data_IF_055923765857
#
_entry.id   IF_055923765857
#
_cell.length_a   1.000
_cell.length_b   1.000
_cell.length_c   1.000
_cell.angle_alpha   90.00
_cell.angle_beta   90.00
_cell.angle_gamma   90.00
#
_symmetry.space_group_name_H-M   'P 1'
#
loop_
_entity.id
_entity.type
_entity.pdbx_description
1 polymer ?
#
# COMPACT_ATOMS: atom_id res chain seq x y z
N UNK A 1 -1.96 4.10 3.22
CA UNK A 1 -1.43 4.44 1.72
C UNK A 1 0.11 3.07 2.01
N UNK A 2 0.88 3.13 1.17
CA UNK A 2 2.04 2.18 1.30
C UNK A 2 2.90 2.34 0.20
N UNK A 3 3.84 2.25 0.32
CA UNK A 3 5.37 2.21 -0.80
C UNK A 3 5.76 1.14 -0.83
N UNK A 4 5.69 0.58 -2.04
CA UNK A 4 6.41 -1.24 -1.98
C UNK A 4 7.23 -0.99 -3.54
N UNK A 5 8.01 -1.82 -2.91
CA UNK A 5 9.67 -2.18 -3.81
C UNK A 5 8.81 -2.80 -5.09
N UNK A 6 8.20 -2.72 -5.88
CA UNK A 6 7.44 -3.33 -6.74
C UNK A 6 6.58 -2.80 -7.90
N UNK A 7 7.66 -3.49 -9.22
CA UNK A 7 6.57 -3.08 -10.83
C UNK A 7 5.18 -3.25 -10.45
N UNK A 8 4.43 -2.44 -11.51
CA UNK A 8 2.77 -2.00 -11.40
C UNK A 8 2.65 -3.27 -11.83
N UNK A 9 2.90 -4.47 -12.89
CA UNK A 9 2.54 -5.66 -13.52
C UNK A 9 2.29 -6.32 -12.04
N UNK A 10 3.97 -6.46 -11.02
CA UNK A 10 3.15 -7.30 -10.03
C UNK A 10 2.39 -7.26 -8.90
N UNK A 11 2.89 -5.63 -8.63
CA UNK A 11 1.50 -4.99 -7.64
C UNK A 11 -0.06 -5.43 -8.41
N UNK A 12 -0.48 -5.44 -9.72
CA UNK A 12 -1.76 -6.04 -10.11
C UNK A 12 -1.54 -7.39 -10.38
N UNK A 13 -1.16 -8.46 -10.77
CA UNK A 13 -0.77 -9.50 -10.30
C UNK A 13 -0.97 -10.29 -8.88
N UNK A 14 -0.43 -9.66 -7.67
CA UNK A 14 -0.40 -10.08 -6.15
C UNK A 14 -1.30 -9.33 -5.05
N UNK A 15 -1.77 -7.98 -5.62
CA UNK A 15 -2.65 -7.06 -4.78
C UNK A 15 -4.03 -8.00 -4.95
N UNK A 16 -4.96 -8.00 -3.76
CA UNK A 16 -6.40 -8.44 -3.66
C UNK A 16 -7.04 -7.12 -4.65
N UNK A 17 -8.30 -7.05 -5.00
CA UNK A 17 -9.43 -6.50 -5.52
C UNK A 17 -9.34 -4.91 -4.98
N UNK A 18 -9.18 -5.19 -3.65
CA UNK A 18 -8.90 -3.42 -2.75
C UNK A 18 -8.19 -2.84 -2.29
N UNK A 19 -6.85 -3.61 -3.37
CA UNK A 19 -5.97 -2.57 -3.50
C UNK A 19 -5.59 -1.70 -4.89
N UNK A 20 -5.49 -1.10 -4.64
CA UNK A 20 -5.49 -0.12 -6.29
C UNK A 20 -3.84 0.80 -6.08
N UNK A 21 -3.11 0.30 -7.20
CA UNK A 21 -2.28 1.67 -7.29
C UNK A 21 -2.32 2.87 -7.74
N UNK A 22 -2.43 3.43 -6.84
CA UNK A 22 -2.02 5.01 -6.99
C UNK A 22 -1.00 6.01 -7.55
N UNK A 23 -0.32 5.57 -7.23
CA UNK A 23 1.20 6.23 -8.19
C UNK A 23 2.22 5.59 -8.32
N UNK A 24 2.66 5.82 -9.76
CA UNK A 24 4.47 5.46 -10.53
C UNK A 24 5.40 6.33 -9.93
N UNK A 25 5.66 5.94 -9.11
CA UNK A 25 6.54 7.28 -8.46
C UNK A 25 7.77 7.22 -9.03
N UNK A 26 8.10 5.72 -9.43
CA UNK A 26 9.55 5.28 -9.80
C UNK A 26 9.05 3.38 -10.88
N UNK A 27 10.73 3.17 -11.17
CA UNK A 27 9.89 1.98 -11.86
C UNK A 27 10.09 0.76 -11.10
N UNK A 28 10.76 1.11 -10.40
CA UNK A 28 11.04 0.27 -8.69
C UNK A 28 9.85 0.44 -7.57
N UNK A 29 9.13 1.29 -7.49
CA UNK A 29 8.64 2.26 -6.56
C UNK A 29 6.95 2.26 -6.74
N UNK A 30 5.88 1.64 -6.88
CA UNK A 30 4.65 1.75 -6.55
C UNK A 30 3.65 2.19 -5.38
N UNK A 31 3.39 3.49 -5.43
CA UNK A 31 2.53 3.47 -4.12
C UNK A 31 0.82 2.84 -4.37
N UNK A 32 0.59 1.58 -2.97
CA UNK A 32 -0.58 1.21 -3.23
C UNK A 32 -1.88 1.87 -2.26
N UNK A 33 -2.92 2.25 -2.47
CA UNK A 33 -3.83 2.14 -1.52
C UNK A 33 -4.88 1.80 -1.46
N UNK A 34 -5.45 1.73 -0.24
CA UNK A 34 -6.33 0.40 0.11
C UNK A 34 -6.92 0.74 1.19
N UNK A 35 -7.87 -0.73 1.84
CA UNK A 35 -8.34 -0.73 3.22
C UNK A 35 -6.75 -0.76 3.87
N UNK A 36 -6.89 -0.75 5.26
CA UNK A 36 -5.36 -0.43 6.07
C UNK A 36 -5.61 -1.98 6.33
N UNK A 37 -6.11 -2.82 6.54
CA UNK A 37 -6.31 -4.79 7.03
C UNK A 37 -5.16 -5.02 5.86
N UNK A 38 -6.15 -4.56 4.55
CA UNK A 38 -5.35 -5.52 3.16
C UNK A 38 -4.20 -5.14 2.97
N UNK A 39 -3.40 -3.46 3.18
CA UNK A 39 -2.39 -3.17 2.70
C UNK A 39 -0.81 -3.76 3.89
N UNK A 40 -1.72 -3.67 5.15
CA UNK A 40 -0.84 -4.66 6.27
C UNK A 40 -0.65 -5.76 5.58
N UNK A 41 -1.65 -6.92 6.04
CA UNK A 41 -1.59 -8.25 5.26
C UNK A 41 -0.41 -7.97 3.98
N UNK A 42 -0.68 -7.19 3.35
CA UNK A 42 0.13 -7.41 1.89
C UNK A 42 1.54 -6.88 1.97
N UNK A 43 1.77 -6.12 2.86
CA UNK A 43 3.26 -5.34 3.46
C UNK A 43 3.80 -6.25 4.12
N UNK A 44 2.84 -7.05 5.13
CA UNK A 44 3.82 -7.85 5.58
C UNK A 44 4.22 -9.57 4.94
N UNK A 45 3.48 -10.36 3.82
CA UNK A 45 3.72 -10.43 2.97
C UNK A 45 5.01 -10.05 2.32
N UNK A 46 5.39 -9.35 1.83
CA UNK A 46 6.48 -8.29 1.08
C UNK A 46 7.84 -8.38 2.07
N UNK A 47 7.26 -8.03 3.26
CA UNK A 47 8.69 -7.49 4.57
C UNK A 47 8.80 -9.12 4.47
N UNK A 48 8.35 -10.13 4.34
CA UNK A 48 8.86 -11.81 4.55
C UNK A 48 9.37 -11.89 3.16
N UNK A 49 9.16 -11.63 2.31
CA UNK A 49 9.96 -12.41 0.51
C UNK A 49 11.36 -11.51 1.05
N UNK A 50 11.69 -10.31 1.64
CA UNK A 50 12.82 -9.25 1.61
C UNK A 50 12.36 -8.17 0.76
N UNK A 51 11.83 -7.98 0.34
CA UNK A 51 11.08 -6.87 -0.21
C UNK A 51 10.45 -5.48 0.16
N UNK A 52 10.63 -4.43 -0.14
CA UNK A 52 11.06 -2.88 0.15
C UNK A 52 9.39 -2.50 0.63
N UNK A 53 8.69 -2.71 2.16
CA UNK A 53 7.20 -2.37 1.60
C UNK A 53 7.36 -1.52 2.65
N UNK A 54 7.19 -0.07 3.02
CA UNK A 54 7.21 0.68 4.48
C UNK A 54 5.12 1.75 3.80
N UNK A 55 4.84 1.29 4.63
CA UNK A 55 3.34 2.27 5.60
C UNK A 55 4.07 3.75 4.94
N UNK A 56 3.00 4.43 4.51
CA UNK A 56 3.19 5.89 4.31
C UNK A 56 2.12 6.11 5.32
N UNK A 57 2.33 7.10 6.24
CA UNK A 57 1.39 7.69 6.51
C UNK A 57 0.89 8.77 5.39
N UNK A 58 -0.40 8.55 4.89
CA UNK A 58 -0.87 9.53 4.26
C UNK A 58 -1.01 10.58 5.75
N UNK A 59 -0.62 11.72 5.47
CA UNK A 59 -0.89 12.74 6.83
C UNK A 59 -2.27 13.08 6.66
N UNK A 60 -3.67 12.34 6.07
CA UNK A 60 -4.54 12.85 6.88
C UNK A 60 -4.99 12.76 8.17
N UNK A 61 -4.63 13.58 8.54
CA UNK A 61 -5.70 13.93 9.92
C UNK A 61 -7.18 14.23 9.15
N UNK A 62 -7.98 12.93 8.78
CA UNK A 62 -8.95 12.20 9.03
C UNK A 62 -9.50 11.85 10.60
N UNK A 63 -8.82 12.39 12.14
CA UNK A 63 -9.24 12.26 12.98
C UNK A 63 -10.72 12.79 13.11
N UNK A 64 -11.76 12.08 13.14
CA UNK A 64 -13.06 12.73 13.29
C UNK A 64 -14.16 12.49 12.83
N UNK A 65 -14.51 11.47 12.20
CA UNK A 65 -16.13 11.11 12.18
C UNK A 65 -16.26 10.59 13.77
N UNK A 66 -16.22 11.43 14.47
CA UNK A 66 -16.86 11.19 15.95
C UNK A 66 -18.32 12.04 16.04
N UNK A 67 -18.91 11.45 15.58
CA UNK A 67 -20.41 11.67 15.96
C UNK A 67 -20.55 11.91 17.67
N UNK A 68 -20.70 13.34 18.17
CA UNK A 68 -20.73 13.85 19.31
C UNK A 68 -21.55 14.81 19.25
#
# INVERSE_FOLDING_TARGET
MAAVGLSWEEVKARAPADIVAACHNNVDSVTISGPPAAIDKFVAELSAEGVFAKKVASSGECTRYGFH
#
